data_IF_979391539281
#
_entry.id   IF_979391539281
#
_cell.length_a   1.000
_cell.length_b   1.000
_cell.length_c   1.000
_cell.angle_alpha   90.00
_cell.angle_beta   90.00
_cell.angle_gamma   90.00
#
_symmetry.space_group_name_H-M   'P 1'
#
loop_
_entity.id
_entity.type
_entity.pdbx_description
1 polymer ?
#
# COMPACT_ATOMS: atom_id res chain seq x y z
N UNK A 1 5.85 -6.73 7.57
CA UNK A 1 6.00 -6.16 6.21
C UNK A 1 6.92 -6.44 5.74
N UNK A 2 7.72 -6.53 5.06
CA UNK A 2 9.76 -7.28 5.26
C UNK A 2 10.17 -6.60 5.69
N UNK A 3 10.81 -4.95 5.58
CA UNK A 3 11.39 -4.11 6.56
C UNK A 3 11.02 -4.63 7.99
N UNK A 4 10.34 -4.47 8.26
CA UNK A 4 9.73 -4.81 9.76
C UNK A 4 10.74 -6.33 10.50
N UNK A 5 11.27 -7.01 9.68
CA UNK A 5 12.19 -8.38 9.93
C UNK A 5 13.08 -8.02 10.60
N UNK A 6 13.99 -7.19 9.74
CA UNK A 6 15.32 -7.01 10.22
C UNK A 6 15.84 -5.32 10.25
N UNK A 7 15.59 -4.77 9.05
CA UNK A 7 15.70 -3.37 8.62
C UNK A 7 14.71 -2.62 9.80
N UNK A 8 14.13 -2.70 10.32
CA UNK A 8 13.11 -1.83 11.77
C UNK A 8 14.37 -1.44 12.63
N UNK A 9 14.34 -2.92 12.95
CA UNK A 9 15.60 -3.16 14.48
C UNK A 9 16.77 -2.13 14.26
N UNK A 10 17.60 -2.50 13.03
CA UNK A 10 18.77 -2.01 12.64
C UNK A 10 18.40 -0.13 12.60
N UNK A 11 17.60 0.59 11.99
CA UNK A 11 17.08 1.94 11.97
C UNK A 11 16.55 2.67 13.54
N UNK A 12 15.97 1.52 14.25
CA UNK A 12 16.20 1.89 15.77
C UNK A 12 17.06 2.15 16.27
N UNK A 13 18.49 0.75 16.13
CA UNK A 13 19.63 0.52 16.92
C UNK A 13 20.66 1.92 16.41
N UNK A 14 20.26 2.26 14.98
CA UNK A 14 22.01 3.45 14.41
C UNK A 14 20.84 4.98 14.14
N UNK A 15 19.74 4.81 14.39
CA UNK A 15 18.78 6.42 14.08
C UNK A 15 18.72 6.46 12.67
N UNK A 16 19.48 5.79 12.30
CA UNK A 16 19.00 5.74 10.21
C UNK A 16 17.28 5.38 10.10
N UNK A 17 17.03 6.43 9.31
CA UNK A 17 15.69 6.17 8.82
C UNK A 17 15.28 5.55 7.50
N UNK A 18 13.66 5.02 7.12
CA UNK A 18 13.74 4.55 5.74
C UNK A 18 13.02 5.41 4.64
N UNK A 19 13.65 5.87 3.47
CA UNK A 19 12.64 6.07 2.37
C UNK A 19 11.90 5.34 1.54
N UNK A 20 10.88 5.09 1.74
CA UNK A 20 9.78 4.19 0.91
C UNK A 20 9.34 4.25 0.17
N UNK A 21 9.29 3.06 -0.56
CA UNK A 21 9.15 3.52 -2.37
C UNK A 21 8.11 2.27 -2.69
N UNK A 22 6.90 2.19 -3.68
CA UNK A 22 5.98 1.41 -3.93
C UNK A 22 4.80 1.12 -2.80
N UNK A 23 4.69 2.42 -2.03
CA UNK A 23 3.58 2.51 -0.92
C UNK A 23 1.89 2.19 -1.13
N UNK A 24 2.01 2.88 -2.63
CA UNK A 24 0.74 2.11 -3.56
C UNK A 24 0.08 1.26 -4.37
N UNK A 25 1.69 0.28 -4.15
CA UNK A 25 1.47 -1.08 -5.26
C UNK A 25 1.35 -0.37 -6.92
N UNK A 26 2.32 0.37 -7.58
CA UNK A 26 1.59 1.02 -8.72
C UNK A 26 0.23 1.27 -8.82
N UNK A 27 -0.23 1.99 -7.99
CA UNK A 27 -1.28 2.10 -7.87
C UNK A 27 -2.93 1.61 -7.63
N UNK A 28 -2.27 0.11 -7.28
CA UNK A 28 -3.18 -1.02 -6.82
C UNK A 28 -3.77 -0.40 -5.47
N UNK A 29 -3.49 -0.33 -5.13
CA UNK A 29 -4.17 0.76 -3.43
C UNK A 29 -4.70 1.69 -4.30
N UNK A 30 -5.81 1.90 -4.63
CA UNK A 30 -6.80 2.93 -5.22
C UNK A 30 -7.91 2.38 -5.38
N UNK A 31 -9.04 3.69 -5.52
CA UNK A 31 -10.19 3.18 -5.75
C UNK A 31 -10.39 2.85 -7.19
N UNK A 32 -9.34 3.06 -8.06
CA UNK A 32 -10.17 2.55 -9.68
C UNK A 32 -10.04 0.85 -9.67
N UNK A 33 -9.25 0.34 -8.54
CA UNK A 33 -9.55 -1.51 -8.08
C UNK A 33 -10.50 -2.11 -7.52
N UNK A 34 -11.24 -0.82 -6.37
CA UNK A 34 -12.04 -1.41 -5.97
C UNK A 34 -13.43 -2.19 -6.16
N UNK A 35 -13.64 -3.20 -5.51
CA UNK A 35 -14.74 -4.43 -5.76
C UNK A 35 -14.25 -4.55 -7.61
N UNK A 36 -13.42 -4.54 -8.19
CA UNK A 36 -12.89 -4.96 -9.96
C UNK A 36 -12.86 -6.93 -9.95
N UNK A 37 -13.32 -6.95 -10.64
CA UNK A 37 -12.91 -8.56 -11.47
C UNK A 37 -12.15 -8.29 -12.45
N UNK A 38 -10.51 -8.45 -11.50
CA UNK A 38 -9.76 -8.29 -13.04
C UNK A 38 -9.61 -9.56 -14.27
N UNK A 39 -10.21 -10.98 -13.62
CA UNK A 39 -10.44 -12.09 -14.21
C UNK A 39 -11.49 -11.95 -15.64
N UNK A 40 -12.38 -10.56 -15.58
CA UNK A 40 -13.51 -10.55 -16.14
C UNK A 40 -13.16 -9.08 -17.43
N UNK A 41 -13.04 -9.70 -18.54
CA UNK A 41 -12.10 -8.06 -19.75
C UNK A 41 -13.33 -6.85 -19.17
N UNK A 42 -12.11 -6.09 -19.56
CA UNK A 42 -12.96 -4.15 -19.35
C UNK A 42 -13.97 -4.05 -17.84
N UNK A 43 -13.77 -5.53 -16.78
CA UNK A 43 -14.41 -4.88 -15.43
C UNK A 43 -13.46 -4.24 -14.79
N UNK A 44 -12.16 -3.77 -15.38
CA UNK A 44 -11.23 -2.43 -14.43
C UNK A 44 -9.97 -2.13 -15.42
N UNK A 45 -9.46 -1.47 -14.84
CA UNK A 45 -7.99 -0.95 -15.61
C UNK A 45 -6.84 -2.19 -15.47
N UNK A 46 -6.27 -1.73 -16.68
CA UNK A 46 -5.47 -2.59 -17.75
C UNK A 46 -4.36 -2.90 -16.55
N UNK A 47 -3.77 -3.69 -15.83
CA UNK A 47 -2.13 -3.45 -15.52
C UNK A 47 -1.18 -3.57 -16.78
N UNK A 48 -1.25 -2.27 -17.50
CA UNK A 48 -0.76 -2.06 -18.20
C UNK A 48 1.18 -1.50 -18.04
N UNK A 49 1.35 -1.85 -17.17
CA UNK A 49 2.83 -1.12 -16.43
C UNK A 49 3.38 -2.51 -15.92
N UNK A 50 4.79 -2.54 -15.91
CA UNK A 50 5.55 -3.23 -15.67
C UNK A 50 5.17 -3.40 -13.85
N UNK A 51 5.46 -2.17 -13.57
CA UNK A 51 4.90 -2.16 -11.77
C UNK A 51 3.61 -2.92 -11.57
N UNK A 52 2.55 -2.60 -12.14
CA UNK A 52 1.80 -3.13 -11.58
C UNK A 52 1.55 -4.65 -11.59
N UNK A 53 1.82 -5.32 -12.88
CA UNK A 53 2.16 -6.39 -12.86
C UNK A 53 3.34 -7.17 -12.24
N UNK A 54 4.34 -6.44 -11.53
CA UNK A 54 5.15 -6.88 -10.46
C UNK A 54 4.35 -6.76 -9.27
N UNK A 55 3.67 -5.95 -8.98
CA UNK A 55 2.84 -5.96 -7.48
C UNK A 55 1.42 -6.97 -7.06
N UNK A 56 1.17 -7.36 -8.65
CA UNK A 56 -0.35 -8.36 -9.11
C UNK A 56 0.29 -9.74 -8.42
N UNK A 57 1.76 -9.75 -8.99
CA UNK A 57 2.62 -10.63 -8.64
C UNK A 57 2.55 -11.00 -6.85
N UNK A 58 2.80 -10.16 -6.99
CA UNK A 58 3.22 -10.11 -4.60
C UNK A 58 1.70 -10.30 -4.13
N UNK A 59 0.59 -9.57 -4.82
CA UNK A 59 -0.51 -10.17 -4.32
C UNK A 59 -1.33 -11.59 -4.22
N UNK A 60 -0.52 -12.52 -5.54
CA UNK A 60 -1.07 -13.28 -5.91
C UNK A 60 -0.25 -14.69 -4.55
N UNK A 61 1.27 -14.13 -4.89
CA UNK A 61 1.67 -14.65 -3.37
C UNK A 61 1.08 -14.13 -2.50
N UNK A 62 0.60 -13.21 -2.00
CA UNK A 62 0.22 -12.83 -0.56
C UNK A 62 -1.32 -13.43 -0.32
N UNK A 63 -1.81 -13.86 -1.18
CA UNK A 63 -3.65 -14.02 -0.34
C UNK A 63 -4.61 -14.22 -2.28
N UNK A 64 -4.23 -13.59 -3.02
CA UNK A 64 -4.92 -13.54 -4.07
C UNK A 64 -5.26 -12.45 -4.18
N UNK A 65 -6.43 -12.02 -5.38
CA UNK A 65 -7.08 -11.32 -5.61
C UNK A 65 -8.24 -10.53 -4.34
N UNK A 66 -9.17 -11.63 -4.25
CA UNK A 66 -10.17 -11.56 -3.31
C UNK A 66 -9.55 -11.38 -2.29
N UNK A 67 -8.31 -11.60 -1.32
CA UNK A 67 -7.84 -11.10 -0.30
C UNK A 67 -7.80 -9.58 -0.34
N UNK A 68 -7.07 -9.30 -1.50
CA UNK A 68 -6.65 -7.73 -1.55
C UNK A 68 -7.66 -6.93 -1.74
N UNK A 69 -9.32 -7.90 -2.29
CA UNK A 69 -10.27 -6.61 -2.59
C UNK A 69 -10.83 -6.27 -1.07
N UNK A 70 -10.90 -7.30 -0.05
CA UNK A 70 -11.07 -7.62 1.52
C UNK A 70 -10.00 -6.01 1.90
N UNK A 71 -9.07 -6.14 1.83
CA UNK A 71 -8.42 -5.17 2.07
C UNK A 71 -8.42 -3.67 1.43
N UNK A 72 -8.77 -3.89 0.51
CA UNK A 72 -9.21 -2.27 -0.46
C UNK A 72 -10.30 -1.60 0.31
N UNK A 73 -11.26 -2.77 0.49
CA UNK A 73 -12.69 -2.29 1.13
C UNK A 73 -12.43 -1.94 2.82
N UNK A 74 -11.16 -2.33 3.20
CA UNK A 74 -11.00 -2.31 4.70
C UNK A 74 -10.17 -0.66 4.40
N UNK A 75 -9.37 -0.35 3.63
CA UNK A 75 -9.08 0.83 3.44
C UNK A 75 -10.25 1.94 2.66
N UNK A 76 -11.19 1.37 1.98
CA UNK A 76 -12.02 2.13 1.81
C UNK A 76 -13.08 2.72 2.73
N UNK A 77 -13.37 2.07 3.78
CA UNK A 77 -14.17 2.40 5.32
C UNK A 77 -13.08 3.62 5.40
N UNK A 78 -11.96 3.47 6.12
CA UNK A 78 -10.84 4.58 6.52
C UNK A 78 -10.94 5.77 5.25
N UNK A 79 -10.86 5.75 4.31
CA UNK A 79 -10.73 6.20 3.26
C UNK A 79 -12.24 7.52 3.47
N UNK A 80 -13.43 6.43 3.62
CA UNK A 80 -14.42 7.48 3.44
C UNK A 80 -14.72 8.37 5.21
N UNK A 81 -14.35 7.54 6.20
CA UNK A 81 -14.40 8.57 7.49
C UNK A 81 -13.23 9.74 7.44
N UNK A 82 -12.26 9.63 6.78
CA UNK A 82 -11.37 10.54 6.67
C UNK A 82 -11.67 11.60 5.35
N UNK A 83 -12.42 11.35 4.39
CA UNK A 83 -12.59 12.10 3.14
C UNK A 83 -11.23 12.42 2.33
N UNK A 84 -10.49 11.06 2.58
CA UNK A 84 -9.15 11.56 1.35
C UNK A 84 -9.27 9.84 0.51
N UNK A 85 -8.38 9.59 -0.19
CA UNK A 85 -8.32 8.71 -0.93
C UNK A 85 -7.82 7.23 -0.35
N UNK A 86 -7.88 6.25 -1.00
CA UNK A 86 -7.35 5.18 -0.55
C UNK A 86 -5.50 5.26 -0.45
N UNK A 87 -5.24 5.86 -1.81
CA UNK A 87 -3.61 6.09 -1.79
C UNK A 87 -3.25 7.03 -0.43
N UNK A 88 -3.99 7.51 -0.28
CA UNK A 88 -3.35 8.75 0.81
C UNK A 88 -3.63 7.78 1.86
N UNK A 89 -4.67 7.33 2.64
CA UNK A 89 -4.27 6.39 3.50
C UNK A 89 -3.23 5.30 3.80
N UNK A 90 -3.00 4.43 2.51
CA UNK A 90 -2.17 3.54 2.20
C UNK A 90 -0.76 4.41 2.48
N UNK A 91 -0.44 5.51 2.32
CA UNK A 91 1.15 6.08 2.23
C UNK A 91 1.19 6.55 3.48
N UNK A 92 -0.12 7.37 4.27
CA UNK A 92 -0.04 7.56 5.69
C UNK A 92 0.26 6.66 6.75
N UNK A 93 -0.28 5.56 6.27
CA UNK A 93 -0.58 4.11 7.69
C UNK A 93 1.29 3.66 7.18
N UNK A 94 1.89 4.10 6.24
CA UNK A 94 3.40 3.16 6.44
C UNK A 94 4.82 4.41 6.93
N UNK A 95 3.86 5.25 6.38
CA UNK A 95 4.67 6.69 7.50
C UNK A 95 4.04 6.80 8.71
N UNK A 96 3.48 6.61 9.27
CA UNK A 96 2.95 5.83 10.67
C UNK A 96 4.07 4.79 11.59
N UNK A 97 4.66 4.43 10.33
CA UNK A 97 5.93 2.87 11.38
C UNK A 97 7.32 4.02 11.31
N UNK A 98 7.38 3.45 12.72
CA UNK A 98 8.31 4.28 13.55
C UNK A 98 9.84 4.55 12.83
N UNK A 99 10.14 3.54 11.84
CA UNK A 99 11.49 3.28 10.94
C UNK A 99 11.12 4.08 9.32
N UNK A 100 10.36 4.53 9.14
CA UNK A 100 9.79 5.38 8.29
C UNK A 100 10.17 6.86 8.04
N UNK A 101 10.77 7.81 7.58
CA UNK A 101 11.06 9.04 7.37
C UNK A 101 10.28 9.76 6.38
N UNK A 102 10.01 8.83 5.29
CA UNK A 102 9.13 9.12 4.16
C UNK A 102 8.61 8.31 3.26
N UNK A 103 7.84 8.83 2.20
CA UNK A 103 7.39 7.57 1.50
C UNK A 103 7.62 8.37 -0.20
N UNK A 104 8.16 7.94 -1.38
CA UNK A 104 8.23 8.50 -2.39
C UNK A 104 6.97 8.08 -3.44
N UNK A 105 6.49 9.35 -3.41
CA UNK A 105 5.57 9.39 -4.45
C UNK A 105 6.05 9.42 -6.17
N UNK A 106 4.72 8.35 -6.72
CA UNK A 106 5.87 8.65 -8.60
C UNK A 106 4.24 9.52 -9.12
N UNK A 107 5.17 10.59 -9.60
CA UNK A 107 3.99 11.16 -10.76
C UNK A 107 4.26 10.84 -12.63
N UNK A 108 3.83 11.28 -13.19
CA UNK A 108 3.53 11.26 -14.69
C UNK A 108 3.17 12.68 -14.96
N UNK A 109 4.22 13.92 -15.37
CA UNK A 109 3.69 15.13 -15.47
C UNK A 109 2.84 15.32 -17.09
N UNK A 110 1.54 15.43 -16.78
CA UNK A 110 0.49 16.22 -17.56
C UNK A 110 -0.35 14.78 -17.44
N UNK A 111 -0.36 13.71 -16.75
CA UNK A 111 -1.26 12.20 -16.40
C UNK A 111 -1.70 12.53 -15.34
N UNK A 112 -0.53 12.17 -14.04
CA UNK A 112 -1.00 11.72 -12.81
C UNK A 112 0.22 12.77 -11.90
N UNK A 113 -0.43 13.70 -11.10
CA UNK A 113 0.44 14.65 -10.68
C UNK A 113 0.06 14.84 -8.88
N UNK A 114 -0.89 13.96 -8.35
CA UNK A 114 -1.16 13.79 -6.85
C UNK A 114 -0.75 15.03 -6.50
N UNK A 115 -0.64 16.04 -6.38
CA UNK A 115 0.14 17.75 -5.65
C UNK A 115 -1.13 17.18 -4.38
N UNK A 116 -2.91 17.78 -5.11
CA UNK A 116 -3.50 17.80 -3.74
C UNK A 116 -3.74 17.12 -2.63
N UNK A 117 -3.58 15.57 -3.43
CA UNK A 117 -3.50 14.32 -2.62
C UNK A 117 -2.12 14.06 -1.45
N UNK A 118 -1.43 14.27 -1.85
CA UNK A 118 0.19 14.41 -1.19
C UNK A 118 0.16 15.66 0.24
N UNK A 119 -0.60 16.71 0.06
CA UNK A 119 -0.91 17.43 0.67
C UNK A 119 -1.59 17.05 1.98
N UNK A 120 -2.47 16.14 1.55
CA UNK A 120 -3.29 15.67 2.49
C UNK A 120 -3.06 14.31 3.41
N UNK A 121 -2.03 13.79 2.72
CA UNK A 121 -1.16 12.65 3.76
C UNK A 121 -0.19 13.33 4.67
N UNK A 122 -0.02 14.38 4.68
CA UNK A 122 0.78 15.28 5.43
C UNK A 122 -0.24 15.35 7.00
N UNK A 123 -1.33 15.82 6.28
CA UNK A 123 -2.01 16.25 7.75
C UNK A 123 -3.38 15.13 7.96
N UNK A 124 -3.38 14.07 7.44
CA UNK A 124 -3.97 12.95 7.77
C UNK A 124 -3.64 12.16 9.09
N UNK A 125 -4.33 11.92 10.16
CA UNK A 125 -4.28 11.19 10.95
C UNK A 125 -5.08 9.77 11.24
N UNK A 126 -4.09 8.75 11.28
CA UNK A 126 -4.82 7.49 11.55
C UNK A 126 -4.84 7.46 13.18
N UNK A 127 -6.04 6.74 13.34
CA UNK A 127 -6.46 6.77 14.93
C UNK A 127 -5.95 4.85 14.99
N UNK A 128 -6.21 4.68 16.00
CA UNK A 128 -5.87 3.50 16.65
C UNK A 128 -6.68 2.22 16.12
N UNK A 129 -8.26 3.03 15.89
CA UNK A 129 -9.00 1.42 15.21
C UNK A 129 -8.79 2.02 13.44
N UNK A 130 -8.35 3.45 12.98
CA UNK A 130 -7.37 2.98 11.57
C UNK A 130 -6.54 2.08 11.70
N UNK A 131 -5.74 2.72 12.42
CA UNK A 131 -4.13 1.57 11.90
C UNK A 131 -4.89 -0.11 12.43
N UNK A 132 -5.15 -0.21 13.29
CA UNK A 132 -6.05 -1.79 13.68
C UNK A 132 -6.44 -2.55 12.65
N UNK A 133 -7.58 -2.32 11.97
CA UNK A 133 -8.23 -2.21 11.30
C UNK A 133 -7.36 -2.38 9.94
N UNK A 134 -6.36 -1.69 9.66
CA UNK A 134 -5.73 -1.89 8.24
C UNK A 134 -4.69 -2.80 8.72
N UNK A 135 -4.03 -3.29 9.60
CA UNK A 135 -3.17 -4.16 10.17
C UNK A 135 -3.45 -5.44 10.42
N UNK A 136 -4.99 -5.65 10.86
CA UNK A 136 -5.28 -6.84 10.69
C UNK A 136 -5.57 -7.69 8.76
N UNK A 137 -6.34 -6.60 8.72
CA UNK A 137 -6.77 -7.19 7.44
C UNK A 137 -5.37 -7.18 6.76
N UNK A 138 -4.03 -6.60 6.71
CA UNK A 138 -3.00 -6.71 6.04
C UNK A 138 -2.27 -7.83 6.46
N UNK A 139 -2.78 -8.86 7.30
CA UNK A 139 -2.16 -9.92 8.51
C UNK A 139 -2.77 -11.06 8.00
N UNK A 140 -3.55 -10.79 7.43
CA UNK A 140 -4.56 -12.49 6.67
C UNK A 140 -4.00 -13.08 5.57
N UNK A 141 -3.58 -12.79 5.18
CA UNK A 141 -2.47 -13.25 3.70
C UNK A 141 -1.05 -13.45 4.27
N UNK A 142 -0.49 -14.64 3.45
CA UNK A 142 0.66 -15.41 3.74
C UNK A 142 1.86 -14.46 4.07
N UNK A 143 2.83 -14.96 5.02
CA UNK A 143 4.22 -14.31 4.70
C UNK A 143 4.74 -14.16 3.65
N UNK A 144 4.92 -13.01 2.96
CA UNK A 144 5.71 -12.90 1.84
C UNK A 144 7.01 -13.19 2.15
N UNK A 145 7.36 -13.27 3.40
CA UNK A 145 9.36 -13.34 3.62
C UNK A 145 9.54 -14.82 3.77
N UNK A 146 8.61 -15.72 3.70
CA UNK A 146 8.68 -17.27 3.66
C UNK A 146 8.25 -17.84 2.40
N UNK A 147 7.55 -17.21 1.83
CA UNK A 147 7.10 -17.23 0.70
C UNK A 147 8.07 -17.13 -0.94
N UNK A 148 8.65 -15.89 -0.87
CA UNK A 148 9.56 -15.73 -1.74
C UNK A 148 10.66 -14.90 -1.49
N UNK A 149 11.27 -14.92 -0.19
CA UNK A 149 12.52 -14.39 0.64
C UNK A 149 12.51 -13.10 0.85
N UNK A 150 13.50 -12.35 0.72
CA UNK A 150 14.28 -11.26 1.46
C UNK A 150 13.84 -10.50 -0.12
N UNK A 151 14.38 -11.54 -1.63
CA UNK A 151 14.53 -9.73 -2.37
C UNK A 151 13.36 -10.75 -3.35
N UNK A 152 12.46 -11.02 -3.38
CA UNK A 152 11.35 -11.76 -4.32
C UNK A 152 12.08 -11.75 -5.73
N UNK A 153 11.66 -13.16 -5.92
CA UNK A 153 12.13 -13.28 -7.66
C UNK A 153 10.79 -13.09 -8.51
#
# INVERSE_FOLDING_TARGET
>A
MRPQKKMAELCELTGVKLITYGTVMGGLLSEKFLDTNINIPFAGPPLNTPSLQKYKRMIDAWGGWSLFQALLQTLKKVSLKHGVPISTVAVRYILNQTSVAGSMVGVRLGLSEHIRDTNAILLLLLDEEDMGSITEASQRGRNLMEVIGDCGD
#
